data_IF_518029028600
#
_entry.id   IF_518029028600
#
_cell.length_a   1.000
_cell.length_b   1.000
_cell.length_c   1.000
_cell.angle_alpha   90.00
_cell.angle_beta   90.00
_cell.angle_gamma   90.00
#
_symmetry.space_group_name_H-M   'P 1'
#
loop_
_entity.id
_entity.type
_entity.pdbx_description
1 polymer ?
#
# COMPACT_ATOMS: atom_id res chain seq x y z
N UNK A 1 -0.82 -1.77 -39.51
CA UNK A 1 -0.52 -3.40 -39.32
C UNK A 1 -1.85 -4.08 -38.43
N UNK A 2 -2.19 -4.85 -38.75
CA UNK A 2 -3.38 -5.51 -37.75
C UNK A 2 -3.02 -6.12 -36.82
N UNK A 3 -2.69 -5.47 -35.70
CA UNK A 3 -2.41 -6.37 -34.56
C UNK A 3 -3.64 -6.84 -33.86
N UNK A 4 -4.01 -8.15 -32.89
CA UNK A 4 -4.79 -8.94 -32.99
C UNK A 4 -4.54 -8.86 -31.10
N UNK A 5 -5.31 -8.11 -30.24
CA UNK A 5 -5.23 -8.65 -28.67
C UNK A 5 -5.31 -9.98 -28.26
N UNK A 6 -4.51 -10.81 -27.92
CA UNK A 6 -4.85 -12.08 -27.54
C UNK A 6 -4.91 -12.91 -26.22
N UNK A 7 -4.12 -11.96 -25.34
CA UNK A 7 -4.02 -11.74 -23.78
C UNK A 7 -4.35 -10.65 -23.47
N UNK A 8 -5.36 -10.18 -22.25
CA UNK A 8 -5.10 -9.47 -20.97
C UNK A 8 -5.14 -10.00 -19.47
N UNK A 9 -4.33 -9.24 -19.12
CA UNK A 9 -3.80 -9.76 -17.29
C UNK A 9 -3.52 -8.72 -16.61
N UNK A 10 -4.74 -8.60 -16.14
CA UNK A 10 -4.69 -7.31 -15.02
C UNK A 10 -4.54 -7.54 -13.04
N UNK A 11 -3.27 -7.69 -13.04
CA UNK A 11 -3.19 -7.85 -11.36
C UNK A 11 -2.92 -6.94 -10.66
N UNK A 12 -4.09 -7.50 -9.52
CA UNK A 12 -4.84 -6.16 -8.85
C UNK A 12 -4.65 -6.53 -7.11
N UNK A 13 -3.76 -5.56 -6.45
CA UNK A 13 -4.20 -6.20 -5.00
C UNK A 13 -5.19 -5.39 -3.93
N UNK A 14 -6.07 -6.49 -3.25
CA UNK A 14 -7.28 -6.53 -2.62
C UNK A 14 -7.03 -6.09 -1.12
N UNK A 15 -7.42 -4.72 -0.71
CA UNK A 15 -6.86 -4.42 0.64
C UNK A 15 -8.55 -4.86 1.42
N UNK A 16 -7.88 -5.14 2.28
CA UNK A 16 -8.72 -5.46 3.64
C UNK A 16 -8.92 -4.82 4.77
N UNK A 17 -10.51 -4.80 5.43
CA UNK A 17 -10.11 -4.18 7.25
C UNK A 17 -11.58 -4.70 7.85
N UNK A 18 -12.06 -4.03 9.25
CA UNK A 18 -12.70 -4.36 9.59
C UNK A 18 -13.90 -3.35 9.02
N UNK A 19 -15.02 -3.13 9.61
CA UNK A 19 -16.07 -1.99 9.23
C UNK A 19 -15.79 -0.87 9.71
N UNK A 20 -15.04 -1.06 10.80
CA UNK A 20 -14.40 -0.20 11.84
C UNK A 20 -12.84 0.83 11.39
N UNK A 21 -12.33 0.23 10.56
CA UNK A 21 -10.95 0.20 10.01
C UNK A 21 -9.89 0.10 11.05
N UNK A 22 -10.21 -1.08 11.85
CA UNK A 22 -9.24 -1.48 13.25
C UNK A 22 -7.68 -1.16 12.50
N UNK A 23 -7.92 -2.30 11.57
CA UNK A 23 -6.24 -2.59 11.36
C UNK A 23 -5.57 -1.40 10.54
N UNK A 24 -6.30 -0.75 9.88
CA UNK A 24 -5.32 0.45 9.23
C UNK A 24 -5.01 1.85 10.67
N UNK A 25 -5.88 1.35 11.97
CA UNK A 25 -5.81 2.22 13.08
C UNK A 25 -4.44 1.66 13.58
N UNK A 26 -4.29 0.59 13.78
CA UNK A 26 -3.01 -0.27 14.43
C UNK A 26 -1.76 0.39 13.19
N UNK A 27 -1.89 0.61 12.30
CA UNK A 27 -0.58 0.79 11.04
C UNK A 27 -0.67 -0.40 10.63
N UNK A 28 -1.82 -1.41 10.70
CA UNK A 28 -1.74 -2.96 10.05
C UNK A 28 -2.13 -2.82 8.33
N UNK A 29 -1.74 -3.12 7.95
CA UNK A 29 -2.17 -3.45 6.20
C UNK A 29 -2.41 -4.85 6.24
N UNK A 30 -3.70 -5.35 5.67
CA UNK A 30 -4.04 -6.95 5.02
C UNK A 30 -4.25 -6.84 3.49
N UNK A 31 -3.91 -7.28 2.90
CA UNK A 31 -3.91 -7.60 1.47
C UNK A 31 -3.96 -9.10 1.06
N UNK A 32 -4.39 -9.04 -0.31
CA UNK A 32 -4.50 -10.04 -1.00
C UNK A 32 -4.17 -10.40 -2.70
N UNK A 33 -3.10 -10.03 -3.34
CA UNK A 33 -2.74 -10.62 -4.24
C UNK A 33 -3.05 -12.04 -5.36
N UNK A 34 -4.10 -11.94 -5.83
CA UNK A 34 -4.47 -13.35 -6.72
C UNK A 34 -4.69 -14.50 -5.41
N UNK A 35 -4.07 -15.85 -5.02
CA UNK A 35 -4.07 -16.50 -4.09
C UNK A 35 -3.18 -16.29 -2.74
N UNK A 36 -2.32 -15.69 -2.64
CA UNK A 36 -1.50 -14.55 -1.85
C UNK A 36 -1.90 -13.92 -1.08
N UNK A 37 -1.65 -13.89 0.67
CA UNK A 37 -1.72 -13.07 1.24
C UNK A 37 -1.09 -12.50 2.00
N UNK A 38 -0.60 -11.01 2.34
CA UNK A 38 0.04 -10.65 2.51
C UNK A 38 -0.36 -9.73 3.80
N UNK A 39 0.41 -9.37 5.44
CA UNK A 39 -0.12 -8.55 6.27
C UNK A 39 1.05 -7.67 6.15
N UNK A 40 1.00 -6.49 5.89
CA UNK A 40 2.19 -5.35 6.44
C UNK A 40 1.55 -5.06 7.34
N UNK A 41 2.89 -4.64 8.49
CA UNK A 41 2.93 -4.36 10.56
C UNK A 41 3.90 -2.66 10.13
N UNK A 42 3.79 -1.89 10.85
CA UNK A 42 4.47 -0.92 10.84
C UNK A 42 5.14 -1.21 12.54
N UNK A 43 6.85 -1.65 12.44
CA UNK A 43 7.52 -1.65 13.75
C UNK A 43 7.57 -0.48 14.42
N UNK A 44 7.13 1.09 14.38
CA UNK A 44 7.63 2.03 14.31
C UNK A 44 8.96 2.34 14.79
N UNK A 45 8.99 3.43 15.39
CA UNK A 45 10.62 3.86 15.83
C UNK A 45 11.04 2.76 16.69
N UNK A 46 12.33 2.03 16.63
CA UNK A 46 12.81 1.05 17.85
C UNK A 46 13.52 2.41 18.75
N UNK A 47 13.54 2.24 19.94
CA UNK A 47 14.00 2.86 21.06
C UNK A 47 15.35 2.58 20.93
N UNK A 48 16.20 4.25 20.50
CA UNK A 48 17.18 4.01 21.01
C UNK A 48 17.86 3.86 21.71
N UNK A 49 19.02 2.52 21.96
CA UNK A 49 19.67 2.13 23.26
C UNK A 49 20.45 3.22 24.20
N UNK A 50 20.49 4.93 23.31
CA UNK A 50 21.02 6.19 24.08
C UNK A 50 20.34 6.36 25.10
N UNK A 51 18.83 6.05 25.18
CA UNK A 51 18.24 6.62 26.10
C UNK A 51 18.23 6.17 27.67
N UNK A 52 18.71 4.75 27.76
CA UNK A 52 19.00 4.16 28.89
C UNK A 52 20.21 5.20 30.49
N UNK A 53 19.89 6.13 30.13
CA UNK A 53 20.87 7.08 31.30
C UNK A 53 19.81 8.29 31.45
N UNK A 54 19.01 8.34 32.66
CA UNK A 54 18.18 9.23 33.73
C UNK A 54 17.46 8.40 34.31
N UNK A 55 17.43 7.24 34.97
CA UNK A 55 16.06 7.40 36.19
C UNK A 55 16.30 8.65 36.98
N UNK A 56 15.35 9.35 37.27
CA UNK A 56 14.93 10.31 38.50
C UNK A 56 13.90 9.70 39.27
N UNK A 57 13.82 8.93 40.15
CA UNK A 57 12.82 8.97 41.00
C UNK A 57 12.02 9.91 41.61
N UNK A 58 10.97 9.95 41.25
CA UNK A 58 10.68 10.77 42.37
C UNK A 58 8.64 9.64 42.95
N UNK A 59 8.59 9.31 44.28
CA UNK A 59 7.55 8.50 44.46
C UNK A 59 6.35 9.25 45.16
N UNK A 60 5.81 8.38 45.09
CA UNK A 60 4.64 8.20 46.31
C UNK A 60 3.57 9.63 46.20
N UNK A 61 2.27 9.08 46.64
CA UNK A 61 0.69 9.60 47.15
C UNK A 61 -0.32 9.35 46.41
N UNK A 62 -1.22 8.20 46.55
CA UNK A 62 -2.24 7.86 46.12
C UNK A 62 -2.63 8.20 47.53
N UNK A 63 -3.94 8.25 47.12
CA UNK A 63 -5.45 8.39 46.50
C UNK A 63 -6.79 9.78 47.36
N UNK A 64 -7.68 10.23 46.83
CA UNK A 64 -8.72 10.47 46.82
C UNK A 64 -9.49 10.28 45.59
N UNK A 65 -11.12 10.16 46.51
CA UNK A 65 -12.28 9.31 45.45
C UNK A 65 -13.75 10.74 45.62
N UNK A 66 -15.06 10.21 44.69
CA UNK A 66 -16.22 10.57 44.91
C UNK A 66 -16.24 12.19 44.07
N UNK A 67 -17.21 12.40 43.01
CA UNK A 67 -18.87 12.11 43.49
C UNK A 67 -19.15 13.20 42.39
N UNK A 68 -19.89 12.61 40.83
CA UNK A 68 -21.18 12.74 41.30
C UNK A 68 -21.62 13.65 40.60
N UNK A 69 -23.14 13.24 39.64
CA UNK A 69 -24.52 14.08 39.21
C UNK A 69 -24.14 15.20 37.73
N UNK A 70 -25.06 14.70 36.63
CA UNK A 70 -26.32 14.92 36.12
C UNK A 70 -25.66 15.96 35.41
N UNK A 71 -26.70 15.44 34.27
CA UNK A 71 -27.15 16.23 33.06
C UNK A 71 -27.81 16.24 31.66
N UNK A 72 -29.04 16.12 31.75
CA UNK A 72 -29.94 15.96 30.27
C UNK A 72 -29.40 16.96 29.09
N UNK A 73 -30.40 16.42 28.03
CA UNK A 73 -31.07 17.73 27.18
C UNK A 73 -29.60 18.00 26.15
N UNK A 74 -29.91 17.90 24.30
CA UNK A 74 -31.16 17.64 23.78
C UNK A 74 -30.64 19.03 22.95
N UNK A 75 -30.50 19.14 21.55
CA UNK A 75 -31.37 20.31 20.85
C UNK A 75 -31.16 19.23 19.39
N UNK A 76 -32.02 18.97 18.98
CA UNK A 76 -32.20 19.22 17.23
C UNK A 76 -31.70 20.66 17.18
N UNK A 77 -30.95 20.51 15.48
CA UNK A 77 -30.61 21.91 14.89
C UNK A 77 -30.29 21.88 13.47
N UNK A 78 -31.06 21.42 12.74
CA UNK A 78 -31.45 22.23 11.68
C UNK A 78 -30.57 22.92 10.71
N UNK A 79 -30.77 22.17 9.74
CA UNK A 79 -29.47 22.55 8.27
C UNK A 79 -30.11 24.43 7.62
N UNK A 80 -28.98 25.04 7.75
CA UNK A 80 -28.98 25.40 6.79
C UNK A 80 -27.90 26.51 6.87
N UNK A 81 -27.19 27.47 6.32
CA UNK A 81 -26.43 28.65 5.52
C UNK A 81 -25.10 28.40 4.63
N UNK A 82 -25.52 28.54 3.74
CA UNK A 82 -24.86 29.20 2.23
C UNK A 82 -24.06 30.44 2.75
N UNK A 83 -23.04 30.29 2.91
CA UNK A 83 -22.05 31.61 2.19
C UNK A 83 -20.55 31.46 2.54
N UNK A 84 -20.59 31.73 0.61
CA UNK A 84 -19.54 32.47 0.07
C UNK A 84 -18.17 32.57 0.71
N UNK A 85 -17.35 31.73 0.68
CA UNK A 85 -15.76 31.97 1.32
C UNK A 85 -14.88 32.54 0.34
N UNK A 86 -15.13 34.20 0.22
CA UNK A 86 -13.70 34.63 -0.68
C UNK A 86 -12.53 34.86 0.31
N UNK A 87 -11.29 33.89 0.27
CA UNK A 87 -10.24 34.57 1.19
C UNK A 87 -9.71 35.59 0.63
N UNK A 88 -9.46 35.95 2.07
CA UNK A 88 -8.78 37.25 2.15
C UNK A 88 -7.35 37.20 2.00
N UNK A 89 -6.65 37.66 1.25
CA UNK A 89 -5.09 37.35 0.64
C UNK A 89 -4.19 38.43 1.96
N UNK A 90 -3.32 37.80 2.95
CA UNK A 90 -3.08 38.61 3.54
C UNK A 90 -1.35 39.22 2.56
N UNK A 91 -1.59 40.39 3.00
CA UNK A 91 -0.68 41.53 2.44
C UNK A 91 0.36 41.06 3.74
N UNK A 92 1.90 41.51 3.29
CA UNK A 92 3.21 41.60 4.08
C UNK A 92 3.20 41.56 5.23
N UNK A 93 3.76 40.89 5.78
CA UNK A 93 4.64 41.24 7.21
C UNK A 93 6.13 41.27 7.40
N UNK A 94 6.69 42.63 7.31
CA UNK A 94 7.94 42.65 7.36
C UNK A 94 9.07 42.03 8.42
N UNK A 95 10.38 41.99 7.52
CA UNK A 95 11.54 41.16 8.15
C UNK A 95 11.88 41.27 9.56
N UNK A 96 11.82 40.18 10.49
CA UNK A 96 12.87 40.95 12.31
C UNK A 96 14.17 39.48 11.62
N UNK A 97 15.14 40.26 11.84
CA UNK A 97 16.90 39.79 11.82
C UNK A 97 16.72 39.20 13.24
N UNK A 98 16.12 37.83 13.60
CA UNK A 98 16.42 37.10 14.86
C UNK A 98 17.20 35.17 14.51
N UNK A 99 18.33 35.81 14.60
CA UNK A 99 19.01 34.60 13.94
C UNK A 99 18.54 33.50 15.46
N UNK A 100 17.76 32.47 15.16
CA UNK A 100 17.80 31.19 16.23
C UNK A 100 19.05 30.62 15.15
N UNK A 101 19.97 29.71 15.77
CA UNK A 101 20.88 28.45 15.84
C UNK A 101 19.34 27.44 15.73
N UNK A 102 19.18 27.10 14.48
CA UNK A 102 18.03 25.68 14.14
C UNK A 102 18.96 24.82 14.07
N UNK A 103 19.63 23.95 15.42
CA UNK A 103 20.18 22.73 15.26
C UNK A 103 19.50 22.00 14.14
N UNK A 104 20.82 21.15 13.49
CA UNK A 104 20.28 20.47 12.43
C UNK A 104 18.89 19.18 13.34
N UNK A 105 18.02 19.27 12.83
CA UNK A 105 16.94 18.07 13.54
C UNK A 105 17.78 16.65 12.49
N UNK A 106 18.14 15.49 13.13
CA UNK A 106 18.37 14.65 12.17
C UNK A 106 17.18 14.09 11.45
N UNK A 107 17.01 13.76 9.96
CA UNK A 107 16.05 13.51 9.47
C UNK A 107 15.54 12.27 9.91
N UNK A 108 14.30 12.06 10.29
CA UNK A 108 13.35 11.26 11.18
C UNK A 108 13.73 9.99 10.33
N UNK A 109 13.70 9.16 11.10
CA UNK A 109 14.31 7.43 11.33
C UNK A 109 13.01 7.01 10.09
N UNK A 110 13.59 6.11 9.16
CA UNK A 110 12.62 5.73 7.89
C UNK A 110 11.64 4.34 8.49
N UNK A 111 10.93 4.79 8.02
CA UNK A 111 9.47 3.45 8.55
C UNK A 111 10.30 2.04 8.37
N UNK A 112 9.53 1.82 9.25
CA UNK A 112 10.42 0.09 9.21
C UNK A 112 9.29 -0.65 8.98
N UNK A 113 8.69 -1.23 8.05
CA UNK A 113 7.98 -2.04 7.99
C UNK A 113 8.41 -3.40 7.81
N UNK A 114 7.69 -4.51 8.55
CA UNK A 114 7.87 -5.99 8.01
C UNK A 114 6.38 -6.43 7.82
N UNK A 115 6.69 -7.86 6.42
CA UNK A 115 5.81 -8.14 6.13
C UNK A 115 5.75 -9.78 6.38
N UNK A 116 4.46 -10.10 6.65
CA UNK A 116 3.76 -11.53 6.98
C UNK A 116 3.31 -11.94 5.86
N UNK A 117 3.84 -13.52 5.21
CA UNK A 117 3.37 -14.46 4.14
C UNK A 117 2.44 -15.64 4.33
N UNK A 118 3.01 -16.23 6.02
CA UNK A 118 2.51 -17.30 5.87
C UNK A 118 1.19 -17.39 7.01
N UNK A 119 0.63 -18.01 6.06
CA UNK A 119 -0.96 -18.15 6.90
C UNK A 119 -1.18 -18.04 8.17
N UNK A 120 -0.33 -18.81 8.56
CA UNK A 120 -0.56 -19.07 10.24
C UNK A 120 0.03 -18.12 10.77
N UNK A 121 1.27 -17.20 10.63
CA UNK A 121 1.63 -16.40 11.11
C UNK A 121 1.04 -14.98 10.86
N UNK A 122 -0.09 -14.55 10.07
CA UNK A 122 -1.00 -13.58 9.61
C UNK A 122 -2.62 -13.78 10.59
N UNK A 123 -2.96 -15.46 10.67
CA UNK A 123 -4.24 -15.52 11.39
C UNK A 123 -3.44 -15.29 12.90
N UNK A 124 -2.67 -15.68 13.41
CA UNK A 124 -2.34 -15.54 14.62
C UNK A 124 -1.92 -14.11 14.96
N UNK A 125 -1.45 -13.43 13.95
CA UNK A 125 -1.66 -12.16 14.40
C UNK A 125 -2.60 -11.12 14.30
N UNK A 126 -3.50 -11.16 13.68
CA UNK A 126 -4.84 -10.74 13.42
C UNK A 126 -5.55 -11.20 14.52
N UNK A 127 -5.97 -12.71 15.13
CA UNK A 127 -6.49 -13.28 16.45
C UNK A 127 -6.07 -11.93 17.39
N UNK A 128 -4.73 -11.84 17.70
CA UNK A 128 -4.34 -11.34 18.73
C UNK A 128 -4.49 -9.98 18.29
N UNK A 129 -4.60 -9.29 17.42
CA UNK A 129 -4.79 -7.96 17.32
C UNK A 129 -6.28 -7.57 17.59
N UNK A 130 -7.20 -8.23 16.83
CA UNK A 130 -8.69 -7.79 17.16
C UNK A 130 -9.84 -8.79 17.87
N UNK A 131 -8.78 -9.40 19.04
CA UNK A 131 -9.11 -10.25 20.47
C UNK A 131 -10.03 -11.45 19.90
N UNK A 132 -10.00 -11.64 18.90
CA UNK A 132 -10.69 -13.13 18.59
C UNK A 132 -10.50 -14.13 18.51
N UNK A 133 -11.13 -14.95 19.17
CA UNK A 133 -11.02 -16.56 19.84
C UNK A 133 -10.82 -17.49 18.81
N UNK A 134 -9.62 -17.99 18.50
CA UNK A 134 -9.41 -18.57 17.51
C UNK A 134 -9.90 -19.85 18.02
N UNK A 135 -10.99 -20.95 17.52
CA UNK A 135 -11.22 -22.37 17.82
C UNK A 135 -10.14 -23.58 17.86
N UNK A 136 -10.21 -24.05 18.87
CA UNK A 136 -9.73 -24.66 19.37
C UNK A 136 -9.39 -26.28 18.23
N UNK A 137 -8.05 -26.03 17.82
CA UNK A 137 -7.90 -26.63 16.42
C UNK A 137 -8.12 -28.04 16.31
N UNK A 138 -9.49 -28.40 16.08
CA UNK A 138 -10.15 -29.74 15.69
C UNK A 138 -8.57 -30.71 14.93
N UNK A 139 -7.98 -31.40 15.62
CA UNK A 139 -7.10 -32.00 14.72
C UNK A 139 -6.40 -32.15 13.69
N UNK A 140 -5.42 -31.37 13.44
CA UNK A 140 -4.20 -30.78 12.36
C UNK A 140 -4.86 -30.03 11.08
N UNK A 141 -5.96 -29.64 11.14
CA UNK A 141 -6.23 -28.17 10.00
C UNK A 141 -5.78 -26.92 10.42
N UNK A 142 -4.63 -26.39 9.70
CA UNK A 142 -4.25 -24.76 10.56
C UNK A 142 -5.38 -24.35 9.52
N UNK A 143 -6.05 -23.03 10.87
CA UNK A 143 -7.46 -21.89 9.84
C UNK A 143 -6.42 -21.78 8.54
N UNK A 144 -7.21 -21.48 7.39
CA UNK A 144 -6.87 -20.85 6.63
C UNK A 144 -7.52 -19.15 6.58
N UNK A 145 -6.48 -17.96 6.49
CA UNK A 145 -6.08 -16.46 6.33
C UNK A 145 -8.18 -16.15 5.43
N UNK A 146 -8.56 -16.78 4.79
CA UNK A 146 -9.67 -16.79 4.30
C UNK A 146 -10.32 -16.87 4.84
N UNK A 147 -11.04 -17.76 5.76
CA UNK A 147 -11.87 -18.38 6.71
C UNK A 147 -11.91 -17.59 8.24
N UNK A 148 -10.90 -16.99 8.33
CA UNK A 148 -10.31 -16.30 9.64
C UNK A 148 -10.79 -14.99 9.61
N UNK A 149 -10.79 -14.22 7.72
CA UNK A 149 -10.90 -13.09 7.54
C UNK A 149 -12.83 -13.21 7.76
N UNK A 150 -13.47 -14.07 7.22
CA UNK A 150 -14.82 -13.92 7.17
C UNK A 150 -15.08 -14.08 8.42
N UNK A 151 -14.47 -14.57 9.51
CA UNK A 151 -15.11 -14.87 10.98
C UNK A 151 -14.87 -13.85 11.80
N UNK A 152 -13.75 -12.83 11.15
CA UNK A 152 -13.24 -11.50 12.20
C UNK A 152 -13.98 -10.28 11.63
N UNK A 153 -14.98 -10.54 10.54
CA UNK A 153 -15.81 -9.91 10.05
C UNK A 153 -14.78 -8.02 9.18
N UNK A 154 -13.97 -9.05 8.49
CA UNK A 154 -12.96 -8.47 8.19
C UNK A 154 -13.57 -8.44 6.16
N UNK A 155 -13.40 -7.44 5.87
CA UNK A 155 -13.80 -7.39 4.37
C UNK A 155 -13.16 -6.50 3.49
N UNK A 156 -13.39 -6.75 2.46
CA UNK A 156 -12.70 -5.93 0.97
C UNK A 156 -13.31 -4.26 0.89
N UNK A 157 -12.08 -3.74 1.77
CA UNK A 157 -12.73 -2.50 1.44
C UNK A 157 -12.03 -1.51 0.16
N UNK A 158 -11.43 -2.01 -0.38
CA UNK A 158 -10.45 -1.32 -2.00
C UNK A 158 -9.66 -2.56 -2.59
N UNK A 159 -9.83 -1.93 -4.04
CA UNK A 159 -8.74 -2.80 -4.53
C UNK A 159 -7.61 -1.52 -5.51
N UNK A 160 -7.10 -2.19 -5.68
CA UNK A 160 -5.21 -1.20 -6.73
C UNK A 160 -5.02 -2.13 -7.94
N UNK A 161 -5.05 -1.66 -8.93
CA UNK A 161 -4.61 -2.40 -9.80
C UNK A 161 -2.91 -1.80 -9.66
N UNK A 162 -2.00 -3.23 -9.43
CA UNK A 162 -0.89 -3.19 -9.62
C UNK A 162 0.12 -3.32 -11.01
N UNK A 163 -0.88 -3.92 -12.10
CA UNK A 163 0.25 -4.00 -13.26
C UNK A 163 -0.69 -4.34 -13.99
N UNK A 164 -0.89 -4.11 -15.52
CA UNK A 164 -1.75 -4.33 -16.73
C UNK A 164 -0.65 -5.08 -17.66
N UNK A 165 -0.71 -6.18 -17.76
CA UNK A 165 -0.01 -6.92 -19.38
C UNK A 165 -0.93 -7.08 -20.26
N UNK A 166 -0.63 -6.76 -21.65
CA UNK A 166 -1.38 -6.71 -22.95
C UNK A 166 -0.33 -7.69 -24.00
N UNK A 167 -0.79 -8.62 -24.39
CA UNK A 167 0.07 -9.50 -25.17
C UNK A 167 -1.44 -9.32 -26.91
N UNK A 168 -0.53 -8.75 -27.47
CA UNK A 168 -0.64 -8.53 -29.18
C UNK A 168 -0.18 -9.67 -30.05
N UNK A 169 -0.40 -10.43 -31.35
CA UNK A 169 0.21 -11.27 -31.79
C UNK A 169 -0.16 -10.37 -33.02
N UNK A 170 1.00 -10.04 -33.98
CA UNK A 170 1.46 -9.41 -34.90
C UNK A 170 1.67 -9.74 -36.68
N UNK A 171 1.35 -10.01 -37.28
CA UNK A 171 1.56 -10.35 -38.44
C UNK A 171 2.59 -10.84 -38.66
N UNK A 172 3.06 -12.75 -38.66
CA UNK A 172 4.62 -13.45 -39.24
C UNK A 172 4.78 -13.46 -37.92
N UNK A 173 4.59 -14.08 -37.03
CA UNK A 173 4.75 -14.62 -35.47
C UNK A 173 5.62 -13.81 -34.93
N UNK A 174 5.02 -12.67 -35.10
CA UNK A 174 5.44 -11.77 -33.88
C UNK A 174 4.27 -11.68 -32.96
N UNK A 175 5.10 -11.42 -31.53
CA UNK A 175 3.78 -10.95 -30.32
C UNK A 175 4.76 -9.94 -29.92
N UNK A 176 4.16 -8.98 -29.47
CA UNK A 176 4.23 -8.17 -28.57
C UNK A 176 3.69 -7.86 -27.57
N UNK A 177 4.37 -8.39 -26.73
CA UNK A 177 4.42 -8.02 -24.87
C UNK A 177 3.92 -6.19 -24.41
N UNK A 178 3.15 -5.56 -24.10
CA UNK A 178 2.64 -4.02 -23.28
C UNK A 178 2.46 -4.20 -21.86
N UNK A 179 3.27 -4.10 -21.14
CA UNK A 179 3.06 -3.86 -19.19
C UNK A 179 3.26 -2.91 -18.85
N UNK A 180 2.20 -2.54 -18.32
CA UNK A 180 1.87 -0.90 -17.29
C UNK A 180 2.41 -1.07 -16.23
N UNK A 181 3.28 -0.71 -15.44
CA UNK A 181 3.27 -0.93 -13.66
C UNK A 181 3.04 0.66 -13.34
N UNK A 182 1.84 0.58 -12.06
CA UNK A 182 1.34 1.60 -11.87
C UNK A 182 1.53 1.55 -10.18
N UNK A 183 2.60 0.53 -9.69
CA UNK A 183 3.26 1.23 -8.75
C UNK A 183 4.88 2.03 -8.73
N UNK A 184 4.74 1.97 -9.63
CA UNK A 184 6.26 3.08 -9.76
C UNK A 184 5.82 4.18 -9.83
N UNK A 185 6.57 4.83 -9.12
CA UNK A 185 6.35 6.41 -9.19
C UNK A 185 6.46 6.59 -10.83
N UNK A 186 7.94 6.33 -11.30
CA UNK A 186 7.54 6.78 -12.80
C UNK A 186 6.63 6.20 -13.99
N UNK A 187 5.85 5.10 -13.65
CA UNK A 187 4.56 4.91 -14.14
C UNK A 187 5.42 4.33 -15.64
N UNK A 188 5.90 3.42 -15.34
CA UNK A 188 6.95 3.05 -16.22
C UNK A 188 6.06 1.90 -17.39
N UNK A 189 5.40 1.81 -18.79
CA UNK A 189 5.60 1.28 -19.80
C UNK A 189 6.59 0.52 -20.33
N UNK A 190 6.68 -0.21 -20.53
CA UNK A 190 7.30 -1.42 -20.79
C UNK A 190 6.60 -2.35 -21.50
N UNK A 191 7.76 -2.63 -23.48
CA UNK A 191 7.12 -3.29 -24.78
C UNK A 191 7.99 -4.09 -24.65
N UNK A 192 7.77 -5.45 -25.15
CA UNK A 192 8.82 -6.36 -25.30
C UNK A 192 8.23 -7.17 -26.92
N UNK A 193 9.31 -7.34 -27.48
CA UNK A 193 8.66 -7.63 -28.91
C UNK A 193 9.50 -8.66 -28.50
N UNK A 194 9.04 -9.92 -29.51
CA UNK A 194 9.49 -11.34 -29.38
C UNK A 194 9.47 -11.57 -30.85
N UNK A 195 10.17 -12.14 -31.74
CA UNK A 195 9.98 -12.86 -32.92
C UNK A 195 10.50 -14.03 -32.68
N UNK A 196 10.02 -15.18 -34.04
CA UNK A 196 10.89 -16.17 -34.00
C UNK A 196 12.08 -16.00 -35.37
N UNK A 197 13.12 -16.39 -34.81
CA UNK A 197 14.08 -16.12 -35.94
C UNK A 197 14.68 -17.73 -36.11
N UNK A 198 14.94 -17.50 -37.76
CA UNK A 198 16.36 -18.79 -38.39
C UNK A 198 17.28 -18.57 -38.24
N UNK A 199 17.61 -19.26 -37.65
CA UNK A 199 19.58 -19.00 -37.23
C UNK A 199 20.12 -19.44 -38.78
N UNK A 200 19.67 -19.25 -39.24
CA UNK A 200 20.26 -19.10 -41.10
C UNK A 200 20.39 -17.90 -41.47
N UNK A 201 19.41 -17.17 -41.02
CA UNK A 201 19.46 -15.71 -41.81
C UNK A 201 18.68 -14.76 -40.57
N UNK A 202 20.14 -15.07 -39.31
CA UNK A 202 19.76 -14.07 -38.28
C UNK A 202 20.01 -12.23 -38.30
N UNK A 203 20.80 -12.40 -39.69
CA UNK A 203 21.13 -10.72 -40.23
C UNK A 203 19.94 -10.27 -40.27
N UNK A 204 18.76 -10.65 -41.13
CA UNK A 204 17.35 -10.55 -42.42
C UNK A 204 16.79 -10.46 -41.01
N UNK A 205 16.50 -11.41 -39.97
CA UNK A 205 15.45 -11.43 -39.17
C UNK A 205 15.82 -10.50 -38.12
N UNK A 206 16.94 -10.28 -37.44
CA UNK A 206 17.52 -9.18 -36.91
C UNK A 206 16.87 -7.63 -37.44
N UNK A 207 17.23 -6.96 -39.30
CA UNK A 207 16.38 -6.11 -39.74
C UNK A 207 15.45 -5.78 -39.48
N UNK A 208 14.84 -7.07 -39.28
CA UNK A 208 13.33 -7.12 -39.81
C UNK A 208 12.85 -6.84 -38.34
N UNK A 209 13.35 -6.92 -37.20
CA UNK A 209 13.27 -6.61 -35.92
C UNK A 209 13.15 -5.35 -35.54
N UNK A 210 14.62 -4.68 -35.41
CA UNK A 210 14.57 -3.25 -36.02
C UNK A 210 13.49 -2.80 -36.44
N UNK A 211 13.13 -2.81 -38.09
CA UNK A 211 11.93 -2.42 -38.62
C UNK A 211 10.55 -2.58 -38.31
N UNK A 212 10.58 -3.43 -37.35
CA UNK A 212 9.48 -3.51 -36.76
C UNK A 212 9.22 -2.75 -35.10
N UNK A 213 9.88 -2.35 -34.69
CA UNK A 213 10.71 -1.73 -33.33
C UNK A 213 10.30 -0.36 -33.78
N UNK A 214 10.92 0.10 -34.81
CA UNK A 214 11.05 1.04 -35.61
C UNK A 214 9.14 1.87 -35.98
N UNK A 215 8.57 1.01 -36.73
CA UNK A 215 7.40 1.23 -36.95
C UNK A 215 6.48 1.53 -35.85
N UNK A 216 6.43 0.59 -34.81
CA UNK A 216 5.79 0.88 -33.83
C UNK A 216 6.75 1.87 -32.04
N UNK A 217 7.45 2.57 -32.68
CA UNK A 217 8.07 3.83 -32.00
C UNK A 217 8.57 3.26 -30.67
N UNK A 218 9.12 2.16 -30.72
CA UNK A 218 9.78 1.44 -29.77
C UNK A 218 11.77 1.73 -29.11
N UNK A 219 11.36 2.03 -27.99
CA UNK A 219 12.87 2.86 -28.04
C UNK A 219 13.76 1.90 -27.14
N UNK A 220 14.96 1.22 -27.58
CA UNK A 220 15.55 0.62 -26.71
C UNK A 220 16.12 0.69 -25.16
N UNK A 221 15.90 0.43 -24.53
CA UNK A 221 15.74 -0.03 -22.82
C UNK A 221 17.02 0.65 -22.15
N UNK A 222 17.27 1.45 -21.75
CA UNK A 222 18.65 2.75 -21.24
C UNK A 222 19.63 1.59 -20.35
N UNK A 223 20.63 1.33 -20.57
CA UNK A 223 21.70 0.33 -19.83
C UNK A 223 22.15 0.80 -18.32
#
# INVERSE_FOLDING_TARGET
MGARCVEEVTLTDLYYDTESFQLAAQQTWLSRQGAQWRLILDQGPRPSVDSLGLQAETGSGAPQAETDAGGEAGAEGSAESLRDSRFPKPAGLSEAPGGQNILPQSPPPAPRYRELTASSSIVEHLARRLQVELPAEEEGESMSVERFVELAGIHNYGSWTVSKRLEYRLPGLCTLEVRRDYSSALRAHTAVLTMGADVLDIGRELERMESLAAELDLQPRPA
#
